data_IF_553221708465
#
_entry.id   IF_553221708465
#
_cell.length_a   1.000
_cell.length_b   1.000
_cell.length_c   1.000
_cell.angle_alpha   90.00
_cell.angle_beta   90.00
_cell.angle_gamma   90.00
#
_symmetry.space_group_name_H-M   'P 1'
#
loop_
_entity.id
_entity.type
_entity.pdbx_description
1 polymer ?
#
# COMPACT_ATOMS: atom_id res chain seq x y z
N UNK A 1 -20.22 -50.43 45.54
CA UNK A 1 -20.84 -50.28 44.06
C UNK A 1 -21.18 -49.42 43.56
N UNK A 2 -21.30 -48.72 44.56
CA UNK A 2 -22.31 -46.87 44.17
C UNK A 2 -20.83 -46.03 43.66
N UNK A 3 -19.70 -46.29 44.09
CA UNK A 3 -18.41 -45.30 43.66
C UNK A 3 -18.34 -45.65 42.32
N UNK A 4 -18.24 -47.18 41.93
CA UNK A 4 -18.18 -47.52 40.58
C UNK A 4 -18.67 -46.69 39.40
N UNK A 5 -20.15 -47.02 39.55
CA UNK A 5 -20.78 -46.23 38.62
C UNK A 5 -20.95 -45.09 38.93
N UNK A 6 -20.54 -44.36 39.53
CA UNK A 6 -20.01 -42.37 39.50
C UNK A 6 -18.26 -42.00 38.44
N UNK A 7 -17.83 -43.10 38.84
CA UNK A 7 -16.36 -43.54 37.90
C UNK A 7 -16.61 -43.65 36.98
N UNK A 8 -17.27 -44.31 36.40
CA UNK A 8 -18.15 -44.89 34.95
C UNK A 8 -18.31 -43.78 33.94
N UNK A 9 -19.34 -43.11 34.71
CA UNK A 9 -20.56 -41.62 34.47
C UNK A 9 -19.18 -40.79 34.04
N UNK A 10 -18.37 -40.37 35.08
CA UNK A 10 -17.35 -38.82 34.98
C UNK A 10 -15.91 -39.41 34.13
N UNK A 11 -15.70 -40.29 33.61
CA UNK A 11 -15.20 -40.70 32.36
C UNK A 11 -15.78 -40.54 31.26
N UNK A 12 -16.80 -41.29 31.39
CA UNK A 12 -17.44 -41.06 29.74
C UNK A 12 -17.83 -39.50 29.21
N UNK A 13 -18.14 -38.52 30.43
CA UNK A 13 -18.44 -37.11 30.03
C UNK A 13 -16.79 -36.42 29.80
N UNK A 14 -16.01 -37.02 30.61
CA UNK A 14 -14.91 -36.38 30.13
C UNK A 14 -14.89 -36.69 28.79
N UNK A 15 -14.62 -37.81 28.70
CA UNK A 15 -13.92 -38.49 27.40
C UNK A 15 -15.47 -37.69 25.74
N UNK A 16 -16.52 -37.32 26.19
CA UNK A 16 -17.43 -36.99 25.50
C UNK A 16 -16.45 -35.24 25.22
N UNK A 17 -16.56 -34.72 26.61
CA UNK A 17 -15.99 -33.40 26.23
C UNK A 17 -14.65 -33.37 25.37
N UNK A 18 -13.69 -34.30 25.72
CA UNK A 18 -12.54 -33.72 24.92
C UNK A 18 -12.52 -34.28 23.29
N UNK A 19 -13.35 -34.89 23.30
CA UNK A 19 -13.61 -35.25 21.68
C UNK A 19 -14.75 -34.06 21.18
N UNK A 20 -15.63 -33.69 21.57
CA UNK A 20 -16.44 -32.32 21.64
C UNK A 20 -15.59 -31.43 21.54
N UNK A 21 -14.41 -30.79 22.48
CA UNK A 21 -13.44 -30.22 22.52
C UNK A 21 -12.55 -30.22 20.88
N UNK A 22 -11.91 -31.38 20.70
CA UNK A 22 -11.02 -31.63 19.55
C UNK A 22 -11.92 -31.18 17.97
N UNK A 23 -13.17 -31.70 18.05
CA UNK A 23 -14.05 -30.84 16.61
C UNK A 23 -14.24 -29.91 16.82
N UNK A 24 -14.74 -29.23 17.84
CA UNK A 24 -15.16 -27.44 17.93
C UNK A 24 -14.31 -26.76 17.85
N UNK A 25 -13.36 -27.06 18.87
CA UNK A 25 -12.33 -25.64 18.45
C UNK A 25 -11.38 -25.65 16.90
N UNK A 26 -10.99 -26.71 16.41
CA UNK A 26 -10.73 -26.52 14.45
C UNK A 26 -11.97 -25.91 14.22
N UNK A 27 -13.06 -26.50 14.08
CA UNK A 27 -14.07 -25.51 13.56
C UNK A 27 -14.59 -24.21 14.43
N UNK A 28 -14.36 -23.94 14.82
CA UNK A 28 -14.49 -22.60 15.26
C UNK A 28 -13.39 -21.65 15.40
N UNK A 29 -12.29 -21.97 15.30
CA UNK A 29 -11.27 -21.56 14.72
C UNK A 29 -11.06 -20.99 13.28
N UNK A 30 -11.33 -22.05 12.44
CA UNK A 30 -11.42 -22.15 10.84
C UNK A 30 -12.84 -20.75 10.74
N UNK A 31 -13.90 -21.22 11.27
CA UNK A 31 -15.28 -19.78 11.16
C UNK A 31 -14.40 -18.14 11.05
N UNK A 32 -13.63 -17.98 12.71
CA UNK A 32 -12.90 -17.22 13.04
C UNK A 32 -12.08 -16.11 11.85
N UNK A 33 -11.25 -17.33 11.65
CA UNK A 33 -10.42 -17.28 10.48
C UNK A 33 -10.83 -16.25 9.03
N UNK A 34 -11.87 -17.90 8.59
CA UNK A 34 -12.82 -16.93 7.28
C UNK A 34 -13.27 -16.17 7.31
N UNK A 35 -14.16 -15.55 9.12
CA UNK A 35 -14.49 -14.00 8.93
C UNK A 35 -13.64 -12.91 9.06
N UNK A 36 -12.14 -13.15 9.24
CA UNK A 36 -11.45 -12.14 9.49
C UNK A 36 -11.21 -11.96 8.05
N UNK A 37 -10.55 -13.08 7.26
CA UNK A 37 -10.67 -12.98 5.39
C UNK A 37 -11.56 -12.10 4.71
N UNK A 38 -12.46 -12.27 5.05
CA UNK A 38 -13.47 -11.97 4.44
C UNK A 38 -13.69 -10.47 4.36
N UNK A 39 -13.77 -9.93 5.79
CA UNK A 39 -13.72 -8.79 6.77
C UNK A 39 -12.23 -7.81 5.95
N UNK A 40 -11.13 -8.18 5.86
CA UNK A 40 -9.77 -8.17 5.19
C UNK A 40 -10.02 -7.78 3.92
N UNK A 41 -10.80 -8.72 2.85
CA UNK A 41 -10.56 -8.29 1.96
C UNK A 41 -11.65 -7.54 1.22
N UNK A 42 -12.92 -7.16 1.76
CA UNK A 42 -14.10 -6.46 1.63
C UNK A 42 -13.64 -4.65 1.94
N UNK A 43 -12.42 -4.75 3.30
CA UNK A 43 -11.93 -3.68 3.42
C UNK A 43 -11.05 -2.83 2.14
N UNK A 44 -9.54 -4.19 1.92
CA UNK A 44 -9.00 -3.53 0.81
C UNK A 44 -9.93 -3.32 -0.69
N UNK A 45 -10.95 -4.26 -0.89
CA UNK A 45 -11.57 -3.87 -1.87
C UNK A 45 -12.38 -2.56 -2.24
N UNK A 46 -12.88 -1.82 -1.11
CA UNK A 46 -13.52 -0.60 -0.62
C UNK A 46 -12.17 0.54 -0.88
N UNK A 47 -10.74 0.13 -0.45
CA UNK A 47 -10.07 1.02 -0.41
C UNK A 47 -9.30 1.22 -1.48
N UNK A 48 -9.22 0.01 -2.15
CA UNK A 48 -8.48 -0.44 -3.67
C UNK A 48 -9.36 0.87 -4.52
N UNK A 49 -10.55 0.59 -5.15
CA UNK A 49 -11.41 0.99 -5.58
C UNK A 49 -11.48 2.81 -4.83
N UNK A 50 -11.44 3.33 -3.92
CA UNK A 50 -11.20 4.42 -3.86
C UNK A 50 -10.26 5.08 -4.11
N UNK A 51 -8.90 4.42 -4.30
CA UNK A 51 -7.80 4.76 -4.53
C UNK A 51 -8.00 4.74 -6.44
N UNK A 52 -8.59 3.89 -6.93
CA UNK A 52 -8.25 3.93 -8.07
C UNK A 52 -9.08 5.05 -9.10
N UNK A 53 -10.96 5.54 -8.22
CA UNK A 53 -10.78 6.74 -8.72
C UNK A 53 -10.42 7.93 -8.36
N UNK A 54 -10.09 8.00 -7.24
CA UNK A 54 -8.90 9.20 -7.08
C UNK A 54 -7.80 9.26 -7.94
N UNK A 55 -7.17 8.21 -8.23
CA UNK A 55 -5.74 7.95 -9.13
C UNK A 55 -6.78 8.59 -10.25
N UNK A 56 -7.51 8.29 -10.98
CA UNK A 56 -8.42 8.49 -12.17
C UNK A 56 -8.51 10.02 -12.04
N UNK A 57 -9.18 10.45 -11.16
CA UNK A 57 -9.35 11.86 -10.96
C UNK A 57 -8.10 12.74 -11.34
N UNK A 58 -7.08 12.07 -10.83
CA UNK A 58 -5.64 12.70 -10.85
C UNK A 58 -4.43 13.23 -12.13
N UNK A 59 -4.96 11.58 -12.63
CA UNK A 59 -4.74 11.62 -14.23
C UNK A 59 -5.30 12.29 -15.24
N UNK A 60 -6.35 12.77 -14.88
CA UNK A 60 -7.73 12.89 -16.11
C UNK A 60 -7.39 14.75 -15.98
N UNK A 61 -7.20 15.26 -14.53
CA UNK A 61 -6.77 16.81 -14.46
C UNK A 61 -5.26 17.53 -14.94
N UNK A 62 -4.32 16.05 -15.25
CA UNK A 62 -2.56 16.42 -15.41
C UNK A 62 -2.29 17.65 -14.63
N UNK A 63 -1.93 17.24 -13.71
CA UNK A 63 -1.13 18.24 -12.59
C UNK A 63 -0.02 18.49 -13.44
N UNK A 64 0.85 19.88 -12.92
CA UNK A 64 2.01 19.97 -13.16
C UNK A 64 3.17 18.43 -12.32
N UNK A 65 4.29 18.03 -13.10
CA UNK A 65 4.44 16.78 -12.27
C UNK A 65 4.74 16.65 -11.13
N UNK A 66 5.41 17.86 -9.82
CA UNK A 66 5.86 17.63 -8.76
C UNK A 66 3.97 17.32 -7.83
N UNK A 67 3.05 18.09 -8.17
CA UNK A 67 2.02 18.07 -7.56
C UNK A 67 1.15 17.17 -7.67
N UNK A 68 1.27 16.20 -9.16
CA UNK A 68 0.85 14.99 -9.44
C UNK A 68 1.66 13.73 -8.98
N UNK A 69 3.06 13.92 -8.36
CA UNK A 69 4.04 12.92 -7.43
C UNK A 69 3.89 13.42 -6.44
N UNK A 70 3.33 14.23 -5.64
CA UNK A 70 2.80 14.44 -4.06
C UNK A 70 1.55 13.49 -4.41
N UNK A 71 0.53 13.77 -4.97
CA UNK A 71 -0.61 13.14 -4.68
C UNK A 71 -0.86 11.96 -4.79
N UNK A 72 -0.06 11.46 -5.53
CA UNK A 72 0.48 9.85 -6.30
C UNK A 72 0.64 9.09 -5.01
N UNK A 73 1.65 9.86 -4.04
CA UNK A 73 2.30 9.05 -2.78
C UNK A 73 0.63 9.28 -1.87
N UNK A 74 0.14 10.25 -1.80
CA UNK A 74 -0.38 10.55 -0.91
C UNK A 74 -1.89 9.42 -1.02
N UNK A 75 -2.35 8.99 -2.13
CA UNK A 75 -2.78 8.76 -2.64
C UNK A 75 -2.74 6.46 -2.11
N UNK A 76 -1.20 6.45 -2.62
CA UNK A 76 -0.60 5.05 -2.57
C UNK A 76 -0.03 4.85 -1.50
N UNK A 77 0.33 5.39 -0.62
CA UNK A 77 1.14 5.29 0.83
C UNK A 77 -0.21 4.50 1.64
N UNK A 78 -1.58 4.89 1.95
CA UNK A 78 -2.53 4.69 3.36
C UNK A 78 -2.65 3.17 2.27
N UNK A 79 -3.00 2.80 1.21
CA UNK A 79 -2.92 1.83 0.43
C UNK A 79 -2.04 0.86 0.54
N UNK A 80 -0.91 1.27 0.50
CA UNK A 80 0.36 0.58 0.93
C UNK A 80 0.47 0.13 2.06
N UNK A 81 0.14 0.62 3.30
CA UNK A 81 -0.37 0.64 4.55
C UNK A 81 -1.65 -0.55 5.16
N UNK A 82 -2.16 -0.52 4.23
CA UNK A 82 -3.51 -1.39 4.55
C UNK A 82 -3.12 -2.48 3.89
N UNK A 83 -2.67 -2.49 2.92
CA UNK A 83 -1.88 -3.95 1.62
C UNK A 83 -0.92 -4.57 3.16
N UNK A 84 -0.25 -3.79 3.49
CA UNK A 84 0.82 -4.33 4.90
C UNK A 84 0.04 -4.93 5.72
N UNK A 85 -0.96 -4.59 6.29
CA UNK A 85 -1.32 -4.68 7.38
C UNK A 85 -2.79 -6.35 6.58
N UNK A 86 -3.35 -6.47 5.77
CA UNK A 86 -4.50 -7.49 5.51
C UNK A 86 -4.06 -8.24 4.19
N UNK A 87 -2.33 -8.18 3.98
CA UNK A 87 -1.82 -9.14 3.08
C UNK A 87 -1.47 -10.28 3.90
N UNK A 88 -1.14 -10.81 4.40
CA UNK A 88 -1.18 -11.71 5.48
C UNK A 88 -2.24 -12.63 5.51
N UNK A 89 -3.26 -11.58 5.47
CA UNK A 89 -5.02 -12.55 5.63
C UNK A 89 -5.79 -13.35 4.24
N UNK A 90 -4.95 -12.44 3.03
CA UNK A 90 -5.24 -12.70 2.30
C UNK A 90 -5.38 -14.44 1.29
N UNK A 91 -5.77 -14.99 1.29
CA UNK A 91 -5.84 -16.48 0.79
C UNK A 91 -5.42 -16.62 -0.47
N UNK A 92 -4.07 -17.34 -0.93
CA UNK A 92 -3.57 -18.01 -1.90
C UNK A 92 -3.62 -17.23 -3.02
N UNK A 93 -5.32 -17.83 -3.49
CA UNK A 93 -5.75 -16.96 -5.14
C UNK A 93 -5.80 -15.63 -4.83
N UNK A 94 -6.24 -15.41 -4.09
CA UNK A 94 -6.73 -13.81 -3.99
C UNK A 94 -5.05 -13.05 -4.23
N UNK A 95 -4.21 -13.45 -3.67
CA UNK A 95 -2.95 -12.73 -3.58
C UNK A 95 -2.37 -12.84 -4.59
N UNK A 96 -2.54 -14.22 -5.27
CA UNK A 96 -1.88 -13.71 -7.04
C UNK A 96 -2.58 -13.20 -8.09
N UNK A 97 -4.01 -12.93 -7.47
CA UNK A 97 -5.13 -12.47 -9.16
C UNK A 97 -4.52 -10.45 -8.50
N UNK A 98 -3.84 -10.57 -6.86
CA UNK A 98 -3.76 -9.01 -6.70
C UNK A 98 -2.11 -8.91 -6.72
N UNK A 99 -1.19 -9.96 -7.20
CA UNK A 99 0.89 -9.98 -6.54
C UNK A 99 0.86 -8.43 -7.68
N UNK A 100 0.65 -8.40 -8.91
CA UNK A 100 1.28 -7.25 -9.95
C UNK A 100 0.58 -5.89 -9.10
N UNK A 101 -0.59 -5.47 -8.68
CA UNK A 101 -1.40 -4.22 -8.09
C UNK A 101 -0.33 -4.06 -7.01
N UNK A 102 -0.58 -5.04 -5.96
CA UNK A 102 0.35 -5.26 -4.59
C UNK A 102 1.73 -4.64 -5.02
N UNK A 103 2.75 -5.57 -5.88
CA UNK A 103 3.86 -4.72 -6.45
C UNK A 103 3.98 -3.33 -6.77
N UNK A 104 3.38 -3.15 -7.73
CA UNK A 104 3.36 -1.81 -8.01
C UNK A 104 2.95 -0.63 -7.19
N UNK A 105 2.08 -0.64 -6.48
CA UNK A 105 1.55 -0.23 -4.86
C UNK A 105 3.05 0.30 -3.94
N UNK A 106 3.42 -1.16 -3.92
CA UNK A 106 4.82 -1.06 -3.26
C UNK A 106 5.65 0.16 -3.66
N UNK A 107 6.22 -0.01 -5.04
CA UNK A 107 6.92 0.80 -5.48
C UNK A 107 6.47 1.62 -5.81
N UNK A 108 5.42 2.37 -5.73
CA UNK A 108 4.53 3.90 -5.73
C UNK A 108 4.30 4.59 -4.90
N UNK A 109 4.45 3.31 -3.67
CA UNK A 109 4.39 4.29 -2.13
C UNK A 109 4.99 4.47 -1.09
N UNK A 110 5.72 4.10 0.09
CA UNK A 110 6.24 4.22 1.08
C UNK A 110 7.62 3.40 0.57
N UNK A 111 9.18 4.56 1.08
CA UNK A 111 10.21 3.72 0.68
C UNK A 111 11.35 4.53 1.67
N UNK A 112 11.92 4.16 2.76
CA UNK A 112 12.51 4.95 4.02
C UNK A 112 13.63 5.68 2.77
N UNK A 113 14.25 4.81 1.93
CA UNK A 113 15.49 5.22 1.08
C UNK A 113 15.35 5.37 -0.16
N UNK A 114 14.11 5.78 -0.65
CA UNK A 114 13.53 6.10 -2.27
C UNK A 114 13.10 7.54 -2.42
N UNK A 115 12.04 7.94 -3.65
CA UNK A 115 11.36 8.71 -3.38
C UNK A 115 10.69 9.06 -2.10
N UNK A 116 9.50 8.90 -1.88
CA UNK A 116 9.07 8.93 -0.72
C UNK A 116 9.28 8.32 0.23
N UNK A 117 10.14 9.08 1.56
CA UNK A 117 11.03 8.31 2.58
C UNK A 117 10.00 8.30 4.00
N UNK A 118 8.56 8.20 3.87
CA UNK A 118 7.98 8.18 4.67
C UNK A 118 7.92 6.67 5.30
N UNK A 119 7.39 6.71 6.46
CA UNK A 119 6.96 5.66 7.18
C UNK A 119 5.99 5.07 7.45
N UNK A 120 5.61 3.98 7.54
CA UNK A 120 3.79 3.57 7.84
C UNK A 120 3.19 4.51 8.72
N UNK A 121 2.10 4.60 8.30
CA UNK A 121 0.83 5.69 9.08
C UNK A 121 1.37 7.37 9.17
N UNK A 122 2.86 7.66 8.15
CA UNK A 122 3.15 8.61 8.62
C UNK A 122 2.38 9.85 7.14
N UNK A 123 2.01 11.11 7.41
CA UNK A 123 1.65 11.69 6.11
C UNK A 123 3.40 12.27 5.22
N UNK A 124 2.41 12.26 3.59
CA UNK A 124 2.86 12.25 2.83
C UNK A 124 3.02 13.87 2.68
N UNK A 125 4.08 14.61 2.74
CA UNK A 125 4.68 16.47 2.82
C UNK A 125 5.85 16.14 1.87
N UNK A 126 5.92 17.41 1.34
CA UNK A 126 6.70 18.16 0.38
C UNK A 126 8.31 17.70 0.52
N UNK A 127 8.90 18.12 2.15
CA UNK A 127 9.98 17.76 2.63
C UNK A 127 10.62 16.13 3.13
N UNK A 128 9.39 15.74 2.70
CA UNK A 128 9.81 13.69 2.73
C UNK A 128 9.52 13.56 1.36
N UNK A 129 9.33 13.79 0.35
CA UNK A 129 9.36 13.47 -0.97
C UNK A 129 10.86 13.92 -1.87
N UNK A 130 11.62 13.17 -2.31
CA UNK A 130 13.14 13.61 -2.32
C UNK A 130 13.03 13.06 -4.22
N UNK A 131 13.97 14.16 -4.34
CA UNK A 131 14.35 14.07 -6.10
C UNK A 131 15.59 14.50 -5.80
N UNK A 132 15.92 14.02 -7.46
CA UNK A 132 17.89 14.52 -7.61
C UNK A 132 18.11 13.35 -7.40
N UNK A 133 18.19 12.41 -8.28
CA UNK A 133 19.09 11.40 -8.36
C UNK A 133 20.06 11.81 -9.12
N UNK A 134 21.26 11.65 -7.91
CA UNK A 134 22.55 11.42 -8.45
C UNK A 134 22.90 10.11 -8.11
N UNK A 135 23.42 9.13 -9.14
CA UNK A 135 23.87 7.62 -9.03
C UNK A 135 23.17 6.82 -8.07
N UNK A 136 21.29 6.97 -8.42
CA UNK A 136 20.49 5.83 -7.34
C UNK A 136 20.02 6.72 -5.91
N UNK A 137 20.85 8.24 -5.91
CA UNK A 137 20.56 8.92 -4.51
C UNK A 137 19.91 9.96 -4.49
N UNK A 138 18.65 10.26 -3.93
CA UNK A 138 17.72 11.26 -4.28
C UNK A 138 18.03 12.35 -3.26
N UNK A 139 18.58 13.44 -3.42
CA UNK A 139 19.65 14.20 -2.79
C UNK A 139 18.63 15.38 -1.92
N UNK A 140 17.84 15.80 -2.54
CA UNK A 140 16.95 17.11 -2.19
C UNK A 140 15.67 16.83 -1.79
N UNK A 141 14.84 17.08 -0.98
CA UNK A 141 13.55 17.55 -0.72
C UNK A 141 12.76 18.22 -1.62
N UNK A 142 11.42 18.04 -2.13
CA UNK A 142 10.69 18.19 -3.15
C UNK A 142 10.22 19.89 -2.41
N UNK A 143 10.53 20.29 -1.45
CA UNK A 143 10.07 21.63 -0.70
C UNK A 143 11.60 22.60 -1.58
N UNK A 144 12.40 21.98 -1.11
CA UNK A 144 13.97 22.72 -1.95
C UNK A 144 13.64 22.69 -3.32
N UNK A 145 13.09 21.86 -4.41
CA UNK A 145 12.89 21.96 -5.85
C UNK A 145 12.03 22.99 -5.33
N UNK A 146 10.80 23.46 -4.89
CA UNK A 146 10.15 24.38 -5.01
C UNK A 146 10.17 25.74 -4.54
N UNK A 147 10.94 25.88 -3.32
CA UNK A 147 11.36 27.34 -2.86
C UNK A 147 12.30 27.64 -4.34
N UNK A 148 13.39 27.61 -4.57
CA UNK A 148 14.17 27.41 -5.66
C UNK A 148 13.47 27.97 -6.88
N UNK A 149 12.35 27.30 -7.61
CA UNK A 149 11.10 27.85 -8.28
C UNK A 149 11.12 26.86 -9.77
N UNK A 150 11.51 25.45 -9.59
CA UNK A 150 12.27 24.80 -10.22
C UNK A 150 10.46 23.93 -10.62
N UNK A 151 9.51 24.05 -10.20
CA UNK A 151 8.40 23.83 -10.32
C UNK A 151 7.87 23.39 -11.97
N UNK A 152 8.93 24.63 -13.34
CA UNK A 152 8.27 24.84 -14.04
C UNK A 152 9.17 24.64 -15.32
N UNK A 153 9.36 23.79 -16.38
CA UNK A 153 10.30 23.69 -17.38
C UNK A 153 11.59 24.70 -17.69
N UNK A 154 10.72 26.12 -17.32
CA UNK A 154 11.66 27.07 -18.51
C UNK A 154 12.55 28.60 -17.71
N UNK A 155 12.94 27.52 -16.21
CA UNK A 155 13.36 28.60 -15.18
C UNK A 155 14.84 27.87 -15.41
N UNK A 156 15.41 28.74 -15.65
CA UNK A 156 17.84 28.36 -15.57
C UNK A 156 17.92 29.51 -14.01
N UNK A 157 18.72 28.83 -13.52
CA UNK A 157 18.74 29.36 -11.93
C UNK A 157 20.77 28.67 -12.24
N UNK A 158 21.30 29.73 -11.39
CA UNK A 158 22.67 29.63 -11.39
C UNK A 158 22.82 29.05 -10.29
N UNK A 159 22.99 27.78 -9.97
CA UNK A 159 24.12 27.24 -8.87
C UNK A 159 25.58 27.33 -8.64
N UNK A 160 26.25 28.14 -8.17
CA UNK A 160 27.99 27.95 -8.09
C UNK A 160 28.37 28.50 -9.04
N UNK A 161 27.65 29.54 -10.26
CA UNK A 161 28.25 30.32 -11.30
C UNK A 161 27.75 29.44 -12.29
N UNK A 162 27.11 28.10 -12.48
CA UNK A 162 27.03 27.61 -13.81
C UNK A 162 25.25 27.59 -13.72
N UNK A 163 24.81 27.80 -15.08
CA UNK A 163 23.47 27.30 -15.35
C UNK A 163 23.34 26.02 -15.86
N UNK A 164 22.56 25.39 -14.35
CA UNK A 164 22.35 24.50 -14.49
C UNK A 164 20.97 24.08 -15.33
N UNK A 165 20.89 22.83 -16.21
CA UNK A 165 19.95 22.56 -16.76
C UNK A 165 19.37 21.27 -16.09
N UNK A 166 18.34 22.11 -15.57
CA UNK A 166 17.09 21.11 -14.47
C UNK A 166 16.15 20.17 -15.43
N UNK A 167 16.18 20.32 -16.79
CA UNK A 167 15.25 19.56 -17.30
C UNK A 167 15.52 18.25 -16.43
N UNK A 168 16.31 17.18 -16.50
CA UNK A 168 16.32 16.02 -15.52
C UNK A 168 15.29 15.57 -14.51
N UNK A 169 15.34 16.81 -13.24
CA UNK A 169 14.84 16.64 -12.48
C UNK A 169 12.97 16.46 -12.71
N UNK A 170 12.89 17.72 -13.33
CA UNK A 170 11.28 18.13 -13.45
C UNK A 170 10.92 16.56 -14.76
N UNK A 171 11.82 15.88 -15.68
CA UNK A 171 11.37 14.73 -16.37
C UNK A 171 11.58 14.01 -15.47
N UNK A 172 12.56 13.25 -14.44
CA UNK A 172 12.11 12.43 -13.49
C UNK A 172 11.22 12.30 -13.00
N UNK A 173 10.40 13.51 -12.01
CA UNK A 173 9.28 13.53 -11.28
C UNK A 173 7.89 13.38 -12.69
N UNK A 174 8.09 13.58 -13.82
CA UNK A 174 6.88 13.56 -14.96
C UNK A 174 7.02 11.77 -15.86
N UNK A 175 8.28 11.44 -15.06
CA UNK A 175 8.83 10.31 -16.10
C UNK A 175 7.92 9.11 -14.80
N UNK A 176 8.13 9.55 -13.67
CA UNK A 176 7.97 8.60 -12.26
C UNK A 176 6.30 8.50 -12.16
N UNK A 177 6.07 10.02 -12.44
CA UNK A 177 4.69 9.84 -11.86
C UNK A 177 3.77 9.28 -13.75
N UNK A 178 4.14 9.41 -14.82
CA UNK A 178 3.04 8.75 -15.66
C UNK A 178 3.64 7.48 -16.01
N UNK A 179 4.80 6.76 -15.67
CA UNK A 179 4.94 5.23 -15.01
C UNK A 179 3.79 4.55 -14.48
N UNK A 180 2.85 5.39 -13.32
CA UNK A 180 1.49 5.00 -12.73
C UNK A 180 0.67 4.80 -13.54
N UNK A 181 0.12 5.61 -14.17
CA UNK A 181 -1.15 5.72 -15.25
C UNK A 181 -1.89 4.81 -15.02
N UNK A 182 -0.85 3.92 -15.17
CA UNK A 182 -2.21 2.25 -15.54
C UNK A 182 -2.89 1.69 -14.76
N UNK A 183 -2.46 2.40 -13.10
CA UNK A 183 -3.02 2.20 -11.76
C UNK A 183 -4.10 1.82 -11.50
N UNK A 184 -5.12 3.00 -11.90
CA UNK A 184 -6.13 3.01 -12.12
C UNK A 184 -6.90 1.68 -12.18
N UNK A 185 -6.90 1.53 -13.59
CA UNK A 185 -7.35 0.61 -14.70
C UNK A 185 -6.98 -0.99 -14.28
N UNK A 186 -5.81 -1.30 -13.62
CA UNK A 186 -5.36 -2.37 -13.24
C UNK A 186 -5.99 -2.64 -11.76
N UNK A 187 -6.08 -1.87 -10.71
CA UNK A 187 -7.24 -1.83 -9.67
C UNK A 187 -8.40 -2.39 -9.87
N UNK A 188 -9.06 -1.53 -11.00
CA UNK A 188 -10.35 -1.92 -11.25
C UNK A 188 -10.88 -3.35 -11.38
N UNK A 189 -10.09 -3.78 -12.52
CA UNK A 189 -9.78 -5.33 -13.15
C UNK A 189 -9.50 -5.65 -11.97
N UNK A 190 -8.53 -6.43 -11.72
CA UNK A 190 -8.11 -6.53 -10.08
C UNK A 190 -9.37 -6.98 -9.45
N UNK A 191 -10.36 -5.91 -9.15
CA UNK A 191 -11.28 -5.75 -7.85
C UNK A 191 -12.54 -7.02 -8.68
N UNK A 192 -12.73 -6.50 -9.93
CA UNK A 192 -13.93 -7.14 -10.62
C UNK A 192 -13.98 -8.95 -11.06
N UNK A 193 -12.23 -9.28 -10.79
CA UNK A 193 -12.34 -10.52 -10.91
C UNK A 193 -12.27 -11.33 -9.51
#
# INVERSE_FOLDING_TARGET
MILNIMGYIFLSLFGCMMIFAAIIRPAARNLYTYRLRMKATKKLKVAMMQAANDLKGLYSRKPEPFVGLLELFQITSPLQDLINQVGPLLNKKQGRKLEFVIREIRKAGRCEYGINRTRPGQDVTPDKVFLGDIYGLFTLPMTKWIEDGWNHPAKTSTYCGQDLNFNPIYEQAKSFFNSYAFLPKAMEEAISQ
#
